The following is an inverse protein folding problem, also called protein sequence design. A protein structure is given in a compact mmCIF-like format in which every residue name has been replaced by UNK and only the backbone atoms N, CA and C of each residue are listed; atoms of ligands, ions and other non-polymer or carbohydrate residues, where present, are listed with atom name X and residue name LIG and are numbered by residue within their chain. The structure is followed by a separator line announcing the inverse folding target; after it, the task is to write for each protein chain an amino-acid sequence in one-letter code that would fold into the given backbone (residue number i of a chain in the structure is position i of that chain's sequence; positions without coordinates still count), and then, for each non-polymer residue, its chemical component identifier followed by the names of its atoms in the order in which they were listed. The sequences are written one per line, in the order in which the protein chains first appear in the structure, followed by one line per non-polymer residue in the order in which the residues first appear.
data_IF_894949397430
#
_entry.id   IF_894949397430
#
_cell.length_a   1.000
_cell.length_b   1.000
_cell.length_c   1.000
_cell.angle_alpha   90.00
_cell.angle_beta   90.00
_cell.angle_gamma   90.00
#
_symmetry.space_group_name_H-M   'P 1'
#
loop_
_entity.id
_entity.type
_entity.pdbx_description
1 polymer ?
#
# COMPACT_ATOMS: atom_id res chain seq x y z
N UNK A 1 14.98 -22.76 13.20
CA UNK A 1 15.49 -23.60 11.53
C UNK A 1 15.51 -23.52 10.55
N UNK A 2 16.89 -23.72 9.90
CA UNK A 2 17.21 -23.46 8.46
C UNK A 2 16.68 -24.31 7.83
N UNK A 3 15.52 -24.62 6.68
CA UNK A 3 15.05 -25.65 6.28
C UNK A 3 15.68 -25.93 5.27
N UNK A 4 16.56 -27.20 5.01
CA UNK A 4 16.89 -27.14 3.57
C UNK A 4 17.36 -28.68 3.44
N UNK A 5 16.31 -29.97 3.70
CA UNK A 5 15.67 -30.96 3.60
C UNK A 5 14.48 -31.27 3.39
N UNK A 6 14.67 -32.23 2.92
CA UNK A 6 12.87 -32.26 2.55
C UNK A 6 12.30 -32.80 4.06
N UNK A 7 12.70 -33.68 4.64
CA UNK A 7 12.27 -34.05 6.13
C UNK A 7 11.95 -32.65 7.41
N UNK A 8 12.49 -31.95 7.18
CA UNK A 8 12.51 -30.49 7.91
C UNK A 8 11.50 -29.65 6.96
N UNK A 9 11.19 -29.65 5.90
CA UNK A 9 10.30 -29.05 5.60
C UNK A 9 9.35 -29.44 5.48
N UNK A 10 8.45 -31.09 5.73
CA UNK A 10 7.59 -32.31 5.96
C UNK A 10 7.42 -30.92 7.54
N UNK A 11 8.47 -31.08 8.46
CA UNK A 11 8.34 -30.99 10.15
C UNK A 11 7.71 -29.62 9.95
N UNK A 12 8.52 -28.32 8.95
CA UNK A 12 7.92 -27.15 9.27
C UNK A 12 6.35 -27.04 8.66
N UNK A 13 6.12 -28.03 7.80
CA UNK A 13 4.57 -27.98 6.94
C UNK A 13 3.78 -28.87 8.10
N UNK A 14 4.36 -29.21 8.95
CA UNK A 14 3.10 -29.91 10.26
C UNK A 14 3.19 -28.61 11.29
N UNK A 15 4.04 -27.58 11.46
CA UNK A 15 3.88 -27.01 12.43
C UNK A 15 3.17 -25.82 12.15
N UNK A 16 2.92 -25.53 10.72
CA UNK A 16 2.83 -24.18 9.91
C UNK A 16 1.41 -24.46 10.05
N UNK A 17 0.92 -25.45 9.87
CA UNK A 17 -0.41 -25.90 9.84
C UNK A 17 -1.07 -26.24 11.36
N UNK A 18 -0.57 -26.08 12.51
CA UNK A 18 -1.09 -26.11 14.02
C UNK A 18 -1.48 -24.31 14.66
N UNK A 19 -1.59 -23.50 14.02
CA UNK A 19 -0.85 -22.62 15.06
C UNK A 19 -1.19 -21.29 13.56
N UNK A 20 -1.82 -19.63 14.24
CA UNK A 20 -1.12 -19.10 13.46
C UNK A 20 0.52 -18.42 13.68
N UNK A 21 0.69 -17.67 12.20
CA UNK A 21 2.16 -16.96 12.40
C UNK A 21 2.33 -15.91 11.65
N UNK A 22 3.60 -15.29 11.92
CA UNK A 22 3.97 -14.06 11.48
C UNK A 22 5.05 -14.71 10.43
N UNK A 23 5.19 -13.83 9.32
CA UNK A 23 5.58 -14.17 7.55
C UNK A 23 6.37 -12.79 7.52
N UNK A 24 7.70 -13.33 7.16
CA UNK A 24 8.63 -11.85 6.75
C UNK A 24 9.01 -12.26 5.57
N UNK A 25 8.79 -12.23 4.28
CA UNK A 25 9.13 -11.93 2.78
C UNK A 25 10.70 -11.67 3.22
N UNK A 26 11.72 -12.00 2.68
CA UNK A 26 13.27 -10.87 2.08
C UNK A 26 13.49 -11.13 0.96
N UNK A 27 13.62 -10.36 0.32
CA UNK A 27 13.62 -10.26 -1.04
C UNK A 27 15.15 -9.97 -1.01
N UNK A 28 15.92 -10.44 -2.25
CA UNK A 28 17.25 -10.61 -2.87
C UNK A 28 17.60 -8.36 -3.05
N UNK A 29 16.56 -8.11 -3.50
CA UNK A 29 16.87 -6.49 -3.74
C UNK A 29 15.67 -5.68 -3.29
N UNK A 30 16.32 -4.94 -2.27
CA UNK A 30 15.20 -4.24 -1.82
C UNK A 30 15.07 -2.57 -2.07
N UNK A 31 15.64 -2.11 -3.35
CA UNK A 31 15.69 -1.17 -3.77
C UNK A 31 14.94 -1.63 -5.44
N UNK A 32 15.06 -2.64 -5.86
CA UNK A 32 14.12 -3.20 -6.73
C UNK A 32 12.23 -2.82 -6.26
N UNK A 33 11.19 -3.20 -7.69
CA UNK A 33 10.08 -2.72 -7.69
C UNK A 33 10.08 -4.53 -7.35
N UNK A 34 9.20 -4.72 -6.04
CA UNK A 34 8.74 -6.07 -5.52
C UNK A 34 8.65 -7.34 -7.33
N UNK A 35 8.02 -7.03 -8.09
CA UNK A 35 7.96 -7.53 -9.36
C UNK A 35 9.11 -7.68 -10.20
N UNK A 36 10.12 -7.22 -9.94
CA UNK A 36 11.51 -6.96 -10.78
C UNK A 36 12.73 -7.95 -9.77
N UNK A 37 12.03 -8.39 -8.81
CA UNK A 37 13.28 -8.68 -7.31
C UNK A 37 12.76 -10.46 -6.95
N UNK A 38 13.49 -11.15 -6.66
CA UNK A 38 12.86 -12.14 -6.22
C UNK A 38 13.02 -12.90 -4.57
N UNK A 39 12.46 -13.49 -4.02
CA UNK A 39 12.66 -14.16 -2.64
C UNK A 39 13.87 -14.40 -2.51
N UNK A 40 14.82 -14.04 -1.75
CA UNK A 40 16.14 -14.67 -0.76
C UNK A 40 15.65 -15.78 0.03
N UNK A 41 15.08 -15.55 0.89
CA UNK A 41 14.80 -15.79 2.28
C UNK A 41 13.10 -15.81 2.67
N UNK A 42 12.05 -16.97 3.11
CA UNK A 42 11.34 -16.39 3.94
C UNK A 42 11.34 -17.08 5.29
N UNK A 43 11.23 -15.66 6.34
CA UNK A 43 11.12 -16.41 7.76
C UNK A 43 9.66 -16.46 8.17
N UNK A 44 9.40 -17.31 9.08
CA UNK A 44 8.10 -17.65 9.56
C UNK A 44 8.66 -17.75 11.11
N UNK A 45 7.76 -17.25 11.86
CA UNK A 45 7.75 -17.57 13.27
C UNK A 45 6.09 -17.72 13.87
N UNK A 46 6.16 -19.43 14.40
CA UNK A 46 4.75 -19.24 15.02
C UNK A 46 4.69 -18.61 16.34
N UNK A 47 3.43 -18.22 16.61
CA UNK A 47 2.78 -17.90 17.70
C UNK A 47 3.26 -18.09 18.92
N UNK A 48 3.75 -19.63 19.05
CA UNK A 48 4.52 -19.84 20.25
C UNK A 48 5.74 -20.30 20.38
N UNK A 49 6.87 -19.26 18.93
CA UNK A 49 8.22 -18.93 19.09
C UNK A 49 8.40 -19.61 18.49
N UNK A 50 8.29 -20.53 17.78
CA UNK A 50 9.09 -21.79 16.71
C UNK A 50 9.52 -21.06 15.85
N UNK A 51 10.43 -21.09 15.34
CA UNK A 51 11.10 -20.03 14.08
C UNK A 51 11.75 -20.88 12.90
N UNK A 52 11.32 -20.56 11.50
CA UNK A 52 11.99 -21.51 10.32
C UNK A 52 12.33 -20.72 9.39
N UNK A 53 12.82 -20.75 8.03
CA UNK A 53 13.54 -19.93 7.54
C UNK A 53 13.54 -20.90 6.48
N UNK A 54 13.01 -20.07 5.34
CA UNK A 54 12.71 -20.94 3.62
C UNK A 54 13.96 -20.38 3.36
N UNK A 55 14.79 -21.23 2.60
CA UNK A 55 15.86 -20.29 1.78
C UNK A 55 15.64 -21.06 0.09
N UNK A 56 15.73 -19.48 -0.45
CA UNK A 56 15.04 -19.72 -2.03
C UNK A 56 16.37 -19.49 -2.99
N UNK A 57 17.15 -18.72 -2.78
CA UNK A 57 18.45 -17.28 -3.42
C UNK A 57 18.65 -17.15 -2.50
N UNK A 58 19.81 -17.69 -1.67
CA UNK A 58 20.96 -17.33 -0.79
C UNK A 58 22.02 -18.50 -0.76
N UNK A 59 23.11 -17.50 -0.99
CA UNK A 59 24.83 -17.74 -0.83
C UNK A 59 25.15 -18.41 -0.14
N UNK A 60 24.27 -18.74 1.18
CA UNK A 60 24.97 -19.52 2.03
C UNK A 60 23.95 -20.56 2.92
N UNK A 61 23.01 -20.74 2.07
CA UNK A 61 21.85 -21.87 1.85
C UNK A 61 21.67 -22.93 0.74
N UNK A 62 21.34 -24.32 1.30
CA UNK A 62 20.88 -25.10 -0.14
C UNK A 62 19.38 -24.42 -0.07
N UNK A 63 18.79 -23.79 -1.27
CA UNK A 63 17.42 -23.43 -2.19
C UNK A 63 17.11 -24.74 -2.20
N UNK A 64 15.18 -24.27 -1.79
CA UNK A 64 14.29 -25.16 -1.69
C UNK A 64 13.75 -24.45 -3.01
N UNK A 65 12.24 -26.01 -3.16
CA UNK A 65 11.45 -25.56 -3.86
C UNK A 65 10.42 -24.30 -3.21
N UNK A 66 9.79 -23.45 -3.86
CA UNK A 66 8.48 -22.85 -3.06
C UNK A 66 7.40 -23.97 -2.62
N UNK A 67 7.23 -23.95 -1.38
CA UNK A 67 6.33 -24.89 -1.03
C UNK A 67 5.02 -24.20 -0.91
N UNK A 68 3.98 -25.37 -1.31
CA UNK A 68 2.39 -25.16 -1.56
C UNK A 68 2.45 -24.44 0.20
N UNK A 69 2.31 -23.32 0.69
CA UNK A 69 1.97 -22.64 1.84
C UNK A 69 0.50 -22.80 1.96
N UNK A 70 -0.55 -23.66 2.44
CA UNK A 70 -1.92 -23.46 2.69
C UNK A 70 -2.12 -23.92 3.63
N UNK A 71 -2.59 -23.35 4.50
CA UNK A 71 -3.30 -22.97 6.44
C UNK A 71 -4.03 -22.57 6.66
N UNK A 72 -5.29 -22.73 7.72
CA UNK A 72 -6.65 -22.42 7.96
C UNK A 72 -6.01 -21.18 8.53
N UNK A 73 -5.18 -21.23 9.71
CA UNK A 73 -5.03 -20.24 10.52
C UNK A 73 -4.20 -18.71 10.15
N UNK A 74 -4.48 -17.82 10.87
CA UNK A 74 -4.26 -16.53 10.35
C UNK A 74 -2.55 -16.38 10.12
N UNK A 75 -2.28 -15.42 9.61
CA UNK A 75 -0.72 -15.18 9.12
C UNK A 75 -0.84 -13.64 9.07
N UNK A 76 0.30 -13.38 9.30
CA UNK A 76 0.35 -11.87 9.65
C UNK A 76 1.96 -11.27 9.20
N UNK A 77 1.87 -10.37 8.65
CA UNK A 77 2.98 -9.75 7.62
C UNK A 77 3.41 -7.74 8.18
N UNK A 78 4.03 -7.36 8.23
CA UNK A 78 4.36 -6.35 7.98
C UNK A 78 3.71 -5.48 6.62
N UNK A 79 3.94 -6.26 5.58
CA UNK A 79 3.75 -5.45 3.84
C UNK A 79 3.04 -6.39 3.41
N UNK A 80 1.65 -6.82 3.02
CA UNK A 80 0.76 -7.86 2.57
C UNK A 80 1.09 -7.50 1.02
N UNK A 81 0.93 -6.55 0.83
CA UNK A 81 1.26 -5.81 -0.73
C UNK A 81 2.26 -6.92 -1.29
N UNK A 82 3.90 -6.65 -0.41
CA UNK A 82 4.74 -7.14 -0.73
C UNK A 82 4.90 -8.34 -0.70
N UNK A 83 4.09 -9.19 0.47
CA UNK A 83 3.89 -10.69 0.29
C UNK A 83 3.08 -11.07 -0.99
N UNK A 84 2.32 -10.72 -1.35
CA UNK A 84 1.37 -10.98 -2.37
C UNK A 84 2.26 -10.87 -3.72
N UNK A 85 2.99 -9.98 -3.90
CA UNK A 85 4.47 -9.83 -5.14
C UNK A 85 4.86 -11.23 -5.27
N UNK A 86 5.68 -11.79 -3.96
CA UNK A 86 6.27 -13.11 -4.25
C UNK A 86 5.03 -14.64 -3.96
N UNK A 87 4.42 -14.21 -3.24
CA UNK A 87 3.42 -15.63 -2.94
C UNK A 87 1.48 -14.98 -2.02
N UNK A 88 0.90 -15.54 -3.02
CA UNK A 88 -0.75 -14.76 -2.45
C UNK A 88 -0.83 -16.17 -1.21
N UNK A 89 -1.09 -15.94 -0.57
CA UNK A 89 -1.39 -16.41 0.81
C UNK A 89 -3.32 -16.20 1.25
N UNK A 90 -3.70 -17.26 1.70
CA UNK A 90 -5.26 -17.17 2.24
C UNK A 90 -5.22 -16.79 3.87
N UNK A 91 -6.19 -16.03 4.55
CA UNK A 91 -5.59 -15.42 5.89
C UNK A 91 -4.30 -14.75 6.46
N UNK A 92 -4.73 -13.70 5.57
CA UNK A 92 -3.00 -12.77 5.33
C UNK A 92 -3.49 -11.57 6.23
N UNK A 93 -3.11 -10.72 7.30
CA UNK A 93 -3.40 -9.96 7.72
C UNK A 93 -2.32 -8.78 8.00
N UNK A 94 -2.40 -7.55 7.41
CA UNK A 94 -1.34 -6.50 7.46
C UNK A 94 -1.13 -5.79 8.67
N UNK A 95 -0.14 -5.72 9.44
CA UNK A 95 0.18 -5.57 10.50
C UNK A 95 0.34 -4.04 10.32
N UNK A 96 0.87 -3.25 9.31
CA UNK A 96 1.17 -1.84 9.33
C UNK A 96 -0.15 -0.92 9.00
N UNK A 97 -1.19 -1.73 8.43
CA UNK A 97 -2.36 -0.96 7.76
C UNK A 97 -3.58 -1.35 8.97
N UNK A 98 -3.22 -2.66 9.95
CA UNK A 98 -3.63 -2.69 10.98
C UNK A 98 -3.45 -1.29 12.24
N UNK A 99 -2.16 -1.40 12.02
CA UNK A 99 -1.84 -0.28 13.41
C UNK A 99 -2.10 1.24 12.59
N UNK A 100 -2.04 1.81 11.08
CA UNK A 100 -2.69 2.85 10.67
C UNK A 100 -4.13 3.11 10.42
N UNK A 101 -4.70 2.05 11.03
CA UNK A 101 -6.33 1.69 11.09
C UNK A 101 -6.36 2.25 12.79
N UNK A 102 -5.79 2.25 13.23
CA UNK A 102 -5.57 2.22 14.63
C UNK A 102 -5.52 4.60 15.04
N UNK A 103 -4.10 4.18 14.55
CA UNK A 103 -3.81 5.71 14.47
C UNK A 103 -3.49 6.49 13.86
N UNK A 104 -3.52 6.18 12.63
CA UNK A 104 -3.70 7.14 10.96
C UNK A 104 -2.01 7.42 11.38
N UNK A 105 -1.17 6.61 11.24
CA UNK A 105 0.07 6.57 11.32
C UNK A 105 0.77 5.15 10.72
N UNK A 106 1.93 5.19 9.63
CA UNK A 106 2.49 3.76 9.50
C UNK A 106 3.26 3.65 10.53
N UNK A 107 3.62 2.08 10.97
CA UNK A 107 4.31 1.60 11.86
C UNK A 107 5.74 1.95 11.23
N UNK A 108 6.17 2.33 11.95
CA UNK A 108 7.75 2.35 11.80
C UNK A 108 8.81 1.60 11.84
N UNK A 109 9.32 0.98 11.32
CA UNK A 109 10.60 -0.19 11.26
C UNK A 109 11.78 0.10 11.12
N UNK A 110 12.23 1.46 10.60
CA UNK A 110 13.49 1.92 9.85
C UNK A 110 14.80 1.76 10.89
N UNK A 111 14.54 1.81 12.30
CA UNK A 111 16.22 1.52 13.12
C UNK A 111 15.84 0.06 13.34
N UNK A 112 15.76 -1.28 12.82
CA UNK A 112 15.51 -2.16 12.98
C UNK A 112 16.65 -3.07 12.48
N UNK A 113 17.61 -2.32 11.02
CA UNK A 113 18.42 -2.88 10.66
C UNK A 113 19.58 -3.01 11.35
N UNK A 114 20.91 -4.52 11.28
CA UNK A 114 21.98 -4.61 11.72
C UNK A 114 22.83 -4.28 11.16
N UNK A 115 23.67 -4.23 11.94
CA UNK A 115 25.15 -3.21 11.47
C UNK A 115 25.50 -4.22 9.99
N UNK A 116 25.27 -4.78 9.90
CA UNK A 116 25.46 -5.99 8.59
C UNK A 116 25.05 -5.56 7.74
N UNK A 117 23.84 -5.39 7.54
CA UNK A 117 22.95 -4.94 6.60
C UNK A 117 23.51 -3.37 5.71
N UNK A 118 23.70 -2.32 7.47
CA UNK A 118 24.14 -0.95 6.95
C UNK A 118 25.81 -1.56 5.97
N UNK A 119 26.26 -2.13 6.59
CA UNK A 119 27.52 -2.43 6.27
C UNK A 119 27.97 -2.59 4.64
N UNK A 120 27.08 -3.67 4.30
CA UNK A 120 26.68 -4.25 2.86
C UNK A 120 25.84 -3.26 2.12
N UNK A 121 24.55 -2.94 2.47
CA UNK A 121 24.24 -2.04 1.83
C UNK A 121 25.75 -0.52 1.20
N UNK A 122 26.09 -0.06 2.23
CA UNK A 122 27.09 1.13 2.47
C UNK A 122 28.21 0.56 1.13
N UNK A 123 28.69 -0.21 1.52
CA UNK A 123 30.41 -1.15 1.10
C UNK A 123 29.91 -1.51 -0.62
N UNK A 124 28.88 -1.90 -0.60
CA UNK A 124 27.99 -2.35 -1.96
C UNK A 124 27.14 -2.17 -2.58
N UNK A 125 26.99 -0.73 -2.56
CA UNK A 125 26.19 0.14 -2.62
C UNK A 125 25.32 0.06 -4.78
N UNK A 126 26.39 -0.20 -5.51
CA UNK A 126 26.21 -0.63 -6.82
C UNK A 126 25.72 -2.32 -6.92
N UNK A 127 25.81 -3.06 -5.94
CA UNK A 127 25.64 -4.70 -6.43
C UNK A 127 24.26 -4.75 -6.50
N UNK A 128 23.52 -5.35 -7.24
CA UNK A 128 22.38 -5.94 -7.14
C UNK A 128 22.00 -7.04 -6.08
N UNK A 129 21.03 -7.13 -5.78
CA UNK A 129 20.85 -8.54 -5.41
C UNK A 129 21.20 -8.67 -3.49
N UNK A 130 21.61 -7.85 -3.24
CA UNK A 130 22.46 -7.74 -2.01
C UNK A 130 22.35 -8.60 -0.62
N UNK A 131 20.54 -8.97 -0.70
CA UNK A 131 20.48 -9.53 0.96
C UNK A 131 20.98 -11.09 0.16
N UNK A 132 21.04 -11.29 -0.79
CA UNK A 132 21.70 -13.17 -1.09
C UNK A 132 22.92 -13.22 -0.68
N UNK A 133 23.50 -12.27 -0.11
CA UNK A 133 24.87 -12.29 0.30
C UNK A 133 25.26 -11.80 1.75
N UNK A 134 24.13 -11.08 2.35
CA UNK A 134 24.56 -10.69 3.88
C UNK A 134 24.52 -12.01 4.74
N UNK A 135 24.88 -12.29 5.99
CA UNK A 135 24.94 -13.41 6.58
C UNK A 135 23.34 -13.76 7.04
N UNK A 136 22.58 -15.26 6.71
CA UNK A 136 21.34 -15.65 6.95
C UNK A 136 21.25 -15.34 8.72
N UNK A 137 22.31 -15.32 9.62
CA UNK A 137 21.79 -15.00 10.92
C UNK A 137 22.07 -13.59 10.79
N UNK A 138 22.16 -12.66 10.26
CA UNK A 138 21.64 -11.28 10.09
C UNK A 138 20.51 -11.16 9.81
N UNK A 139 19.99 -11.70 8.74
CA UNK A 139 18.46 -11.54 8.16
C UNK A 139 17.74 -12.30 9.43
N UNK A 140 18.27 -13.45 10.52
CA UNK A 140 17.38 -13.81 11.52
C UNK A 140 17.63 -12.42 12.64
N UNK A 141 18.54 -12.27 12.49
CA UNK A 141 18.43 -10.94 13.82
C UNK A 141 17.52 -10.05 13.58
N UNK A 142 17.48 -9.61 12.05
CA UNK A 142 16.76 -8.16 11.73
C UNK A 142 14.86 -8.63 12.12
N UNK A 143 14.47 -10.22 11.57
CA UNK A 143 13.19 -10.60 11.80
C UNK A 143 13.06 -11.01 13.29
N UNK A 144 13.83 -11.61 14.71
CA UNK A 144 13.18 -11.15 15.78
C UNK A 144 12.85 -10.05 16.10
N UNK A 145 13.73 -8.91 15.84
CA UNK A 145 13.32 -8.20 16.05
C UNK A 145 12.03 -7.27 15.62
N UNK A 146 11.78 -7.20 14.30
CA UNK A 146 10.39 -7.15 13.42
C UNK A 146 9.55 -7.35 14.50
N UNK A 147 9.49 -9.08 14.39
CA UNK A 147 8.52 -10.09 15.23
C UNK A 147 8.42 -9.45 16.60
N UNK A 148 9.14 -8.87 17.62
CA UNK A 148 8.81 -8.22 18.73
C UNK A 148 7.82 -7.08 18.63
N UNK A 149 8.61 -6.17 17.15
CA UNK A 149 7.01 -4.68 16.98
C UNK A 149 5.81 -5.47 16.72
N UNK A 150 6.03 -6.12 15.62
CA UNK A 150 4.48 -6.88 15.13
C UNK A 150 3.78 -7.47 15.99
N UNK A 151 4.21 -8.34 17.36
CA UNK A 151 3.63 -9.22 17.93
C UNK A 151 2.99 -7.94 19.34
N UNK A 152 3.50 -7.29 19.66
CA UNK A 152 3.29 -5.78 20.40
C UNK A 152 1.96 -5.13 19.42
N UNK A 153 2.06 -4.86 18.21
CA UNK A 153 1.19 -4.11 17.75
C UNK A 153 -0.12 -5.00 17.16
N UNK A 154 0.02 -6.49 16.93
CA UNK A 154 -1.10 -6.94 16.80
C UNK A 154 -1.82 -7.17 18.11
N UNK A 155 -1.49 -7.28 19.38
CA UNK A 155 -1.87 -7.68 20.50
C UNK A 155 -2.60 -6.07 20.97
N UNK A 156 -1.73 -5.20 20.80
CA UNK A 156 -2.58 -3.60 21.22
C UNK A 156 -3.84 -3.44 20.41
N UNK A 157 -3.96 -3.32 18.83
CA UNK A 157 -4.64 -3.31 17.82
C UNK A 157 -5.27 -4.23 16.92
N UNK A 158 -5.42 -5.42 17.83
CA UNK A 158 -6.30 -6.34 16.75
C UNK A 158 -7.75 -6.29 16.84
N UNK A 159 -8.27 -5.53 17.73
CA UNK A 159 -9.90 -4.98 17.54
C UNK A 159 -10.10 -4.31 15.88
N UNK A 160 -8.64 -3.71 15.56
CA UNK A 160 -8.73 -2.15 14.67
C UNK A 160 -8.75 -3.19 12.91
N UNK A 161 -8.85 -4.39 12.81
CA UNK A 161 -8.54 -5.30 11.50
C UNK A 161 -9.97 -4.57 10.97
N UNK A 162 -10.11 -4.38 9.83
CA UNK A 162 -10.84 -4.40 8.74
C UNK A 162 -10.65 -4.66 7.57
N UNK A 163 -11.25 -6.21 7.82
CA UNK A 163 -10.61 -7.47 6.96
C UNK A 163 -11.20 -6.73 5.26
N UNK A 164 -12.11 -6.27 5.43
CA UNK A 164 -12.78 -6.11 3.97
C UNK A 164 -11.72 -4.68 3.27
N UNK A 165 -11.24 -4.06 3.96
CA UNK A 165 -10.35 -3.04 3.44
C UNK A 165 -8.54 -3.12 3.42
N UNK A 166 -8.21 -4.68 4.30
CA UNK A 166 -7.22 -5.05 4.12
C UNK A 166 -7.34 -6.24 2.99
N UNK A 167 -8.14 -6.80 2.68
CA UNK A 167 -8.49 -7.67 1.52
C UNK A 167 -8.49 -7.15 0.25
N UNK A 168 -9.52 -6.53 -0.15
CA UNK A 168 -10.10 -5.81 -1.27
C UNK A 168 -8.84 -4.61 -1.75
N UNK A 169 -8.87 -3.64 -0.66
CA UNK A 169 -7.71 -1.80 -1.07
C UNK A 169 -6.35 -2.90 -1.31
N UNK A 170 -5.89 -3.86 -0.62
CA UNK A 170 -4.03 -4.23 -0.71
C UNK A 170 -4.32 -5.19 -1.55
N UNK A 171 -5.39 -6.19 -1.91
CA UNK A 171 -4.95 -7.23 -3.48
C UNK A 171 -5.54 -6.03 -4.64
N UNK A 172 -6.18 -5.15 -4.92
CA UNK A 172 -6.52 -4.69 -5.84
C UNK A 172 -5.26 -3.64 -6.10
N UNK A 173 -4.60 -2.78 -4.97
CA UNK A 173 -3.53 -2.16 -5.71
C UNK A 173 -2.06 -3.14 -5.83
N UNK A 174 -1.86 -3.88 -5.41
CA UNK A 174 -1.12 -5.48 -5.54
C UNK A 174 -1.36 -5.41 -7.39
N UNK A 175 -2.51 -6.38 -7.84
CA UNK A 175 -2.95 -6.43 -8.90
C UNK A 175 -2.90 -5.21 -9.83
N UNK A 176 -2.87 -3.78 -9.73
CA UNK A 176 -2.56 -2.82 -10.18
C UNK A 176 -0.88 -2.64 -10.44
N UNK A 177 -0.44 -2.75 -8.97
CA UNK A 177 0.83 -2.69 -9.40
C UNK A 177 1.57 -3.76 -9.86
N UNK A 178 1.06 -4.82 -10.07
CA UNK A 178 2.05 -5.74 -11.22
C UNK A 178 1.52 -5.97 -12.42
N UNK A 179 0.60 -5.34 -12.83
CA UNK A 179 0.49 -4.85 -14.33
C UNK A 179 1.20 -3.96 -15.08
N UNK A 180 1.94 -3.38 -14.04
CA UNK A 180 2.45 -1.98 -14.66
C UNK A 180 2.07 -0.93 -15.42
N UNK A 181 2.71 -0.29 -16.33
CA UNK A 181 2.09 0.49 -17.48
C UNK A 181 3.17 0.62 -18.43
N UNK A 182 2.71 0.56 -19.65
CA UNK A 182 3.28 0.70 -20.69
C UNK A 182 3.90 1.80 -21.10
N UNK A 183 5.16 2.02 -21.39
CA UNK A 183 6.27 3.35 -21.41
C UNK A 183 6.42 3.00 -23.18
N UNK A 184 6.97 3.95 -24.15
CA UNK A 184 7.88 4.06 -25.43
C UNK A 184 8.91 3.30 -25.37
N UNK A 185 9.41 2.58 -24.19
CA UNK A 185 10.73 1.80 -24.13
C UNK A 185 10.39 0.26 -23.55
N UNK A 186 9.71 0.51 -22.56
CA UNK A 186 9.57 -0.58 -21.18
C UNK A 186 8.66 -0.61 -20.64
N UNK A 187 8.03 -1.57 -20.15
CA UNK A 187 7.04 -1.59 -18.77
C UNK A 187 7.77 -0.77 -17.42
N UNK A 188 6.93 0.06 -17.00
CA UNK A 188 7.48 0.50 -15.76
C UNK A 188 6.46 0.37 -14.90
N UNK A 189 6.89 -0.03 -13.10
CA UNK A 189 6.17 -0.21 -12.18
C UNK A 189 5.73 0.98 -11.14
N UNK A 190 4.79 0.75 -10.49
CA UNK A 190 4.07 1.62 -9.42
C UNK A 190 4.28 0.87 -8.28
N UNK A 191 4.34 1.90 -7.12
CA UNK A 191 4.10 1.28 -5.88
C UNK A 191 3.16 2.50 -4.80
N UNK A 192 2.07 1.71 -4.59
CA UNK A 192 0.72 2.36 -4.07
C UNK A 192 1.07 2.49 -2.86
N UNK A 193 1.65 3.52 -1.89
CA UNK A 193 0.94 3.59 -0.92
C UNK A 193 -0.24 3.75 0.05
N UNK A 194 -0.39 3.29 0.62
CA UNK A 194 -2.26 3.68 1.45
C UNK A 194 -1.87 4.04 2.91
N UNK A 195 -0.97 4.42 3.25
CA UNK A 195 -0.66 5.01 4.56
C UNK A 195 -0.44 6.56 4.48
N UNK A 196 -1.60 7.21 4.09
CA UNK A 196 -1.63 9.15 3.83
C UNK A 196 -2.28 9.53 4.84
N UNK A 197 -2.37 10.88 5.23
CA UNK A 197 -3.26 10.88 6.62
C UNK A 197 -4.35 11.34 5.81
N UNK A 198 -5.13 11.27 4.64
CA UNK A 198 -5.83 11.16 4.38
C UNK A 198 -6.72 10.13 3.62
N UNK A 199 -5.82 8.75 3.74
CA UNK A 199 -6.59 7.42 3.16
C UNK A 199 -6.59 7.16 2.04
N UNK A 200 -6.39 8.44 0.79
CA UNK A 200 -5.58 8.47 0.10
C UNK A 200 -4.35 7.49 -0.80
N UNK A 201 -4.78 6.95 -1.93
CA UNK A 201 -2.98 5.83 -2.30
C UNK A 201 -2.29 7.21 -2.78
N UNK A 202 -0.72 7.14 -2.46
CA UNK A 202 0.06 8.28 -3.12
C UNK A 202 0.53 6.71 -3.66
N UNK A 203 1.41 7.47 -5.27
CA UNK A 203 1.95 6.33 -5.77
C UNK A 203 3.31 6.74 -6.41
N UNK A 204 4.44 5.71 -6.06
CA UNK A 204 5.89 6.14 -6.76
C UNK A 204 6.39 5.00 -6.98
N UNK A 205 7.34 5.41 -7.62
CA UNK A 205 8.75 3.97 -8.09
C UNK A 205 10.04 4.12 -8.89
N UNK A 206 10.93 4.14 -8.85
CA UNK A 206 11.85 4.40 -9.66
C UNK A 206 12.36 6.18 -10.06
N UNK A 207 12.06 6.25 -9.16
CA UNK A 207 12.12 8.32 -8.76
C UNK A 207 11.06 8.88 -9.80
N UNK A 208 10.12 8.45 -10.11
CA UNK A 208 8.53 9.10 -10.98
C UNK A 208 7.50 8.64 -10.05
N UNK A 209 7.08 10.00 -9.74
CA UNK A 209 5.71 9.92 -9.11
C UNK A 209 4.94 10.34 -9.68
N UNK A 210 3.95 9.06 -10.38
CA UNK A 210 3.07 8.95 -11.06
C UNK A 210 1.53 9.90 -11.05
N UNK A 211 1.28 10.28 -9.55
CA UNK A 211 0.38 11.14 -9.35
C UNK A 211 0.81 12.80 -9.33
N UNK A 212 1.85 13.19 -10.13
CA UNK A 212 2.27 14.15 -9.93
C UNK A 212 2.75 14.47 -11.42
N UNK A 213 2.79 13.60 -12.39
CA UNK A 213 3.18 13.93 -14.00
C UNK A 213 2.59 15.03 -14.53
N UNK A 214 3.85 16.51 -14.71
CA UNK A 214 2.98 17.26 -15.54
C UNK A 214 2.18 17.21 -16.54
N UNK A 215 1.08 18.23 -16.78
CA UNK A 215 0.42 18.17 -17.84
C UNK A 215 0.65 18.32 -18.99
N UNK A 216 1.73 19.62 -19.31
CA UNK A 216 1.76 20.17 -20.42
C UNK A 216 3.52 19.98 -20.70
N UNK A 217 4.46 19.62 -20.05
CA UNK A 217 5.73 19.10 -20.54
C UNK A 217 6.34 17.83 -21.42
N UNK A 218 5.41 17.68 -21.90
CA UNK A 218 5.35 15.94 -22.38
C UNK A 218 5.45 14.65 -21.77
N UNK A 219 5.48 14.92 -20.14
CA UNK A 219 5.65 13.50 -19.20
C UNK A 219 5.53 12.91 -19.16
N UNK A 220 3.70 12.98 -19.86
CA UNK A 220 2.43 11.72 -19.64
C UNK A 220 2.52 10.76 -21.36
N UNK A 221 3.63 11.87 -22.36
CA UNK A 221 3.38 11.17 -23.61
C UNK A 221 4.05 9.92 -23.82
N UNK A 222 4.87 9.76 -22.85
CA UNK A 222 6.05 8.13 -23.12
C UNK A 222 4.71 7.26 -22.73
N UNK A 223 3.82 7.29 -21.95
CA UNK A 223 2.98 6.24 -21.56
C UNK A 223 2.11 6.10 -23.07
N UNK A 224 2.02 4.64 -22.89
CA UNK A 224 1.05 4.22 -24.41
C UNK A 224 0.22 3.02 -24.16
N UNK A 225 -0.50 2.80 -25.04
CA UNK A 225 -0.72 1.22 -24.70
C UNK A 225 -0.44 -0.16 -25.28
N UNK A 226 -0.14 -1.10 -24.48
CA UNK A 226 0.46 -2.36 -23.99
C UNK A 226 -0.18 -3.07 -25.13
N UNK A 227 -0.98 -2.89 -26.26
CA UNK A 227 -1.73 -3.65 -27.14
C UNK A 227 -1.54 -2.78 -28.52
N UNK A 228 -1.16 -3.60 -29.64
CA UNK A 228 -0.60 -3.10 -31.20
C UNK A 228 -1.62 -1.87 -31.86
N UNK A 229 -3.13 -2.70 -31.57
CA UNK A 229 -4.46 -1.65 -31.55
C UNK A 229 -5.14 -1.53 -30.21
N UNK A 230 -4.63 -0.87 -29.43
CA UNK A 230 -5.17 -0.79 -28.11
C UNK A 230 -5.09 1.24 -27.68
N UNK A 231 -6.08 1.48 -27.13
CA UNK A 231 -5.63 2.95 -26.54
C UNK A 231 -5.39 2.65 -24.89
N UNK A 232 -5.07 4.16 -24.55
CA UNK A 232 -5.59 4.15 -22.78
C UNK A 232 -7.39 4.80 -23.06
N UNK A 233 -7.54 4.36 -21.73
CA UNK A 233 -8.85 4.50 -21.08
C UNK A 233 -8.70 5.31 -19.43
N UNK A 234 -9.00 6.75 -19.75
CA UNK A 234 -9.12 7.36 -18.33
C UNK A 234 -10.05 7.74 -17.75
N UNK A 235 -10.68 7.32 -16.80
CA UNK A 235 -11.82 7.68 -16.05
C UNK A 235 -11.64 8.81 -14.90
N UNK A 236 -12.97 9.79 -14.90
CA UNK A 236 -12.33 10.55 -13.78
C UNK A 236 -14.04 11.25 -13.07
N UNK A 237 -14.03 11.32 -11.97
CA UNK A 237 -15.24 11.52 -11.35
C UNK A 237 -15.55 13.37 -11.22
N UNK A 238 -16.60 13.74 -11.84
CA UNK A 238 -16.57 15.07 -11.44
C UNK A 238 -17.05 15.43 -10.03
N UNK A 239 -16.44 16.65 -9.58
CA UNK A 239 -17.22 17.08 -8.55
C UNK A 239 -17.18 16.28 -7.26
N UNK A 240 -16.38 14.91 -7.10
CA UNK A 240 -16.56 13.57 -6.23
C UNK A 240 -16.39 14.66 -4.73
N UNK A 241 -15.80 15.55 -4.28
CA UNK A 241 -15.93 16.13 -3.30
C UNK A 241 -17.07 16.72 -2.81
N UNK A 242 -17.64 17.56 -3.93
CA UNK A 242 -19.27 18.34 -3.44
C UNK A 242 -19.95 16.95 -3.63
N UNK A 243 -19.75 15.70 -4.64
CA UNK A 243 -20.96 14.75 -4.27
C UNK A 243 -20.93 13.65 -2.65
N UNK A 244 -19.91 13.78 -2.26
CA UNK A 244 -19.95 13.02 -1.32
C UNK A 244 -20.12 13.64 -0.42
N UNK A 245 -20.04 15.27 0.10
CA UNK A 245 -20.49 15.69 0.91
C UNK A 245 -21.73 16.04 0.33
N UNK A 246 -22.29 16.42 -0.40
CA UNK A 246 -23.99 16.49 -0.69
C UNK A 246 -24.99 15.33 0.08
N UNK A 247 -24.35 13.99 -0.29
CA UNK A 247 -24.43 12.86 0.23
C UNK A 247 -24.77 12.66 1.65
N UNK A 248 -23.86 13.55 2.63
CA UNK A 248 -23.57 13.50 3.68
C UNK A 248 -24.40 14.87 4.58
N UNK A 249 -25.08 15.46 3.84
CA UNK A 249 -25.68 16.79 4.13
C UNK A 249 -27.68 16.98 3.54
N UNK A 250 -28.02 15.85 3.06
CA UNK A 250 -28.54 15.61 2.18
C UNK A 250 -28.77 16.38 1.32
N UNK A 251 -28.36 16.45 0.60
CA UNK A 251 -28.48 17.45 -0.68
C UNK A 251 -28.29 16.66 -1.77
N UNK A 252 -29.16 16.68 -3.16
CA UNK A 252 -29.16 16.44 -4.48
C UNK A 252 -29.04 17.47 -5.30
N UNK A 253 -27.71 17.00 -5.98
CA UNK A 253 -27.23 17.74 -7.28
C UNK A 253 -28.00 17.42 -7.90
N UNK A 254 -28.66 17.91 -9.29
CA UNK A 254 -29.09 18.12 -10.24
C UNK A 254 -28.41 16.97 -10.91
N UNK A 255 -28.66 16.44 -11.98
CA UNK A 255 -27.77 15.38 -13.35
C UNK A 255 -27.06 16.39 -14.34
N UNK A 256 -26.32 15.93 -13.93
CA UNK A 256 -25.03 16.57 -14.95
C UNK A 256 -23.86 17.14 -14.76
N UNK A 257 -22.80 17.71 -14.71
CA UNK A 257 -21.55 18.52 -14.17
C UNK A 257 -22.02 18.79 -12.53
N UNK A 258 -21.47 19.18 -11.08
CA UNK A 258 -21.35 19.97 -10.09
C UNK A 258 -20.89 20.87 -10.56
N UNK A 259 -20.09 21.11 -11.15
CA UNK A 259 -19.14 22.74 -11.48
C UNK A 259 -19.75 23.46 -12.38
N UNK A 260 -20.54 23.33 -13.11
CA UNK A 260 -21.22 23.66 -14.14
C UNK A 260 -22.79 23.85 -13.52
N UNK A 261 -22.99 23.29 -12.25
CA UNK A 261 -24.16 23.76 -11.65
C UNK A 261 -23.69 24.49 -10.77
N UNK A 262 -22.69 24.94 -10.15
CA UNK A 262 -22.00 25.54 -8.89
C UNK A 262 -21.88 26.98 -10.27
N UNK A 263 -21.22 26.85 -11.28
CA UNK A 263 -21.00 27.70 -12.30
C UNK A 263 -22.35 28.84 -12.23
N UNK A 264 -23.22 28.13 -12.71
CA UNK A 264 -24.71 28.92 -12.86
C UNK A 264 -24.87 29.80 -11.74
N UNK A 265 -24.62 29.11 -10.22
CA UNK A 265 -25.35 29.84 -9.01
C UNK A 265 -24.33 30.99 -9.09
N UNK A 266 -22.89 30.76 -8.88
CA UNK A 266 -22.26 31.83 -8.92
C UNK A 266 -22.36 33.07 -9.64
N UNK A 267 -22.72 32.86 -11.10
CA UNK A 267 -22.19 33.72 -12.46
C UNK A 267 -20.72 33.60 -12.75
N UNK A 268 -20.16 32.69 -12.79
CA UNK A 268 -18.61 32.71 -13.26
C UNK A 268 -18.58 31.58 -14.11
N UNK A 269 -17.39 31.50 -14.71
CA UNK A 269 -16.98 30.21 -15.76
C UNK A 269 -17.04 29.34 -14.60
N UNK A 270 -16.64 27.98 -15.72
CA UNK A 270 -16.34 26.90 -15.13
C UNK A 270 -15.30 26.15 -13.85
N UNK A 271 -14.02 26.66 -14.52
CA UNK A 271 -12.68 26.85 -13.23
C UNK A 271 -12.57 27.88 -12.29
N UNK A 272 -13.44 28.50 -12.46
CA UNK A 272 -13.50 30.21 -11.32
C UNK A 272 -14.56 29.01 -10.39
N UNK A 273 -15.95 28.46 -11.04
CA UNK A 273 -16.64 27.82 -9.88
C UNK A 273 -16.14 26.53 -9.21
N UNK A 274 -15.34 25.73 -9.62
CA UNK A 274 -14.46 24.93 -9.20
C UNK A 274 -13.45 25.56 -8.42
N UNK A 275 -12.99 26.03 -8.13
CA UNK A 275 -11.88 27.32 -7.49
C UNK A 275 -12.50 27.51 -6.49
N UNK A 276 -13.57 28.34 -6.51
CA UNK A 276 -14.30 28.77 -5.32
C UNK A 276 -15.21 27.81 -4.41
N UNK A 277 -15.58 26.81 -5.17
CA UNK A 277 -16.36 25.72 -4.44
C UNK A 277 -15.23 25.24 -3.23
N UNK A 278 -14.06 24.90 -3.85
CA UNK A 278 -12.86 24.68 -2.38
C UNK A 278 -12.93 24.94 -1.58
N UNK A 279 -12.62 26.87 -2.24
CA UNK A 279 -12.55 27.92 -1.21
C UNK A 279 -13.66 27.88 -0.36
N UNK A 280 -14.96 27.31 -0.50
CA UNK A 280 -15.14 27.69 0.31
C UNK A 280 -16.07 26.01 1.29
N UNK A 281 -14.96 25.30 0.59
CA UNK A 281 -15.38 24.04 0.96
C UNK A 281 -14.30 23.81 2.22
N UNK A 282 -13.34 24.19 2.22
CA UNK A 282 -11.95 24.13 2.95
C UNK A 282 -11.61 25.28 3.70
N UNK A 283 -11.67 26.41 3.42
CA UNK A 283 -11.31 27.92 3.97
C UNK A 283 -12.64 28.12 5.01
N UNK A 284 -13.56 29.25 4.14
CA UNK A 284 -14.97 29.36 4.78
C UNK A 284 -15.98 29.84 3.54
N UNK A 285 -16.88 29.82 4.81
CA UNK A 285 -18.36 30.13 3.54
C UNK A 285 -18.76 31.41 3.90
N UNK A 286 -18.72 32.61 3.03
CA UNK A 286 -19.25 33.57 3.63
C UNK A 286 -20.63 33.40 3.86
N UNK A 287 -21.70 34.51 4.58
CA UNK A 287 -22.50 34.82 4.60
C UNK A 287 -23.67 34.52 3.54
N UNK A 288 -22.96 35.91 2.25
CA UNK A 288 -24.23 35.60 1.37
C UNK A 288 -24.26 34.40 0.38
N UNK A 289 -22.77 33.30 0.59
CA UNK A 289 -23.26 31.98 -0.15
C UNK A 289 -23.98 30.96 0.57
N UNK A 290 -23.97 30.98 2.03
CA UNK A 290 -24.93 30.55 2.74
C UNK A 290 -26.49 30.88 2.72
N UNK A 291 -26.55 32.15 2.24
CA UNK A 291 -28.01 32.16 2.07
C UNK A 291 -28.43 32.53 0.66
N UNK A 292 -27.68 32.73 -0.63
CA UNK A 292 -27.68 31.85 -1.93
C UNK A 292 -27.85 31.10 -2.52
N UNK A 293 -27.35 30.01 -1.83
CA UNK A 293 -26.70 28.88 -2.01
C UNK A 293 -26.75 27.52 -0.99
N UNK A 294 -28.31 27.21 -0.87
CA UNK A 294 -28.65 25.44 -0.48
C UNK A 294 -27.84 24.23 0.08
N UNK A 295 -27.15 24.41 -1.02
CA UNK A 295 -25.95 23.47 -0.83
C UNK A 295 -25.29 24.10 0.41
N UNK A 296 -24.04 24.97 0.36
CA UNK A 296 -23.65 25.52 1.43
C UNK A 296 -23.93 25.81 2.87
N UNK A 297 -25.46 26.39 2.71
CA UNK A 297 -26.26 25.91 3.83
C UNK A 297 -25.98 25.04 4.88
N UNK A 298 -26.48 24.18 3.60
CA UNK A 298 -27.02 22.62 4.58
C UNK A 298 -24.90 22.02 5.50
N UNK A 299 -24.07 22.33 4.15
CA UNK A 299 -22.56 22.44 4.73
C UNK A 299 -22.35 22.99 5.55
N UNK A 300 -22.49 24.50 5.68
CA UNK A 300 -22.41 25.31 7.35
C UNK A 300 -22.94 24.97 8.42
N UNK A 301 -24.50 24.69 8.47
CA UNK A 301 -24.90 23.86 9.19
C UNK A 301 -24.36 22.42 9.98
N UNK A 302 -23.71 22.03 8.99
CA UNK A 302 -23.31 20.16 9.45
C UNK A 302 -22.34 20.77 10.23
N UNK A 303 -21.28 21.89 9.42
CA UNK A 303 -20.26 22.43 10.33
C UNK A 303 -20.70 22.43 11.45
N UNK A 304 -21.21 23.87 11.92
CA UNK A 304 -21.59 24.04 13.23
C UNK A 304 -22.29 23.20 14.55
N UNK A 305 -22.84 21.96 13.74
CA UNK A 305 -23.22 20.53 14.49
C UNK A 305 -22.21 19.66 14.69
N UNK A 306 -21.32 19.89 14.22
CA UNK A 306 -19.58 19.26 14.32
C UNK A 306 -19.18 19.72 15.82
N UNK A 307 -18.84 20.74 16.11
CA UNK A 307 -18.38 22.00 16.91
C UNK A 307 -18.85 22.50 17.91
N UNK A 308 -20.35 22.05 17.91
CA UNK A 308 -21.06 22.17 19.42
C UNK A 308 -20.99 21.23 19.85
#
# INVERSE_FOLDING_TARGET
MIVENKEQLVDFIKSYNSEDSIIIPIFCDNNKHPVETEASLLYIQLMSGKEFILPFNHSETLDIDIPVLKSKFRKYTYDRKKLNHFMKLDNVIDVNFLHYMAINEPLHIEEIDTNAHHFFNMMYYRKKNINTIIPVLKHLEYCRELVVILKDTIEKYGQHVNVSYNNDVLDNLTYIECNGLQTTNNIVYSEYNPYTSTGRPSNRFGGINFAALNKTDGSRKQFISRFENGMLVEFDFDGYHLRLIADRVGYEFPEGSVHEHMAKLYGVDYQEAKSLSFKYLYGYIPDEIKENNKYFNKVSDYINTLWD
#
